data_IF_608588360369
#
_entry.id   IF_608588360369
#
_cell.length_a   1.000
_cell.length_b   1.000
_cell.length_c   1.000
_cell.angle_alpha   90.00
_cell.angle_beta   90.00
_cell.angle_gamma   90.00
#
_symmetry.space_group_name_H-M   'P 1'
#
loop_
_entity.id
_entity.type
_entity.pdbx_description
1 polymer ?
#
# COMPACT_ATOMS: atom_id res chain seq x y z
N UNK A 1 13.08 -11.36 -8.38
CA UNK A 1 11.53 -10.26 -7.65
C UNK A 1 10.65 -11.22 -9.19
N UNK A 2 9.41 -11.25 -8.16
CA UNK A 2 8.27 -11.64 -9.64
C UNK A 2 8.35 -10.70 -10.69
N UNK A 3 7.76 -11.17 -11.57
CA UNK A 3 7.43 -10.66 -13.20
C UNK A 3 5.92 -9.84 -12.54
N UNK A 4 6.39 -8.88 -12.98
CA UNK A 4 5.05 -7.80 -12.91
C UNK A 4 3.76 -7.79 -13.35
N UNK A 5 3.47 -8.95 -14.29
CA UNK A 5 2.65 -9.55 -14.75
C UNK A 5 1.53 -10.23 -13.42
N UNK A 6 2.75 -11.26 -13.03
CA UNK A 6 2.50 -12.36 -12.10
C UNK A 6 1.76 -11.52 -10.64
N UNK A 7 2.73 -10.61 -10.23
CA UNK A 7 2.36 -9.63 -8.99
C UNK A 7 1.47 -8.74 -8.92
N UNK A 8 0.83 -7.75 -10.61
CA UNK A 8 -0.15 -7.23 -10.82
C UNK A 8 -1.60 -8.20 -10.52
N UNK A 9 -1.39 -9.52 -11.45
CA UNK A 9 -2.73 -10.40 -11.51
C UNK A 9 -2.80 -10.99 -9.46
N UNK A 10 -1.87 -11.03 -8.60
CA UNK A 10 -2.12 -11.71 -7.54
C UNK A 10 -3.06 -10.59 -7.02
N UNK A 11 -2.77 -8.72 -6.76
CA UNK A 11 -2.75 -8.18 -6.29
C UNK A 11 -4.65 -7.69 -6.98
N UNK A 12 -4.83 -7.83 -8.15
CA UNK A 12 -6.02 -7.80 -8.78
C UNK A 12 -7.27 -8.65 -7.94
N UNK A 13 -6.65 -10.15 -7.94
CA UNK A 13 -7.31 -11.47 -7.43
C UNK A 13 -7.28 -11.07 -5.56
N UNK A 14 -6.60 -10.07 -5.06
CA UNK A 14 -6.50 -10.80 -3.45
C UNK A 14 -7.84 -10.44 -2.70
N UNK A 15 -8.49 -9.29 -3.25
CA UNK A 15 -9.80 -9.61 -2.02
C UNK A 15 -10.64 -10.76 -2.89
N UNK A 16 -10.72 -11.70 -3.64
CA UNK A 16 -11.50 -13.14 -3.44
C UNK A 16 -10.62 -13.94 -3.23
N UNK A 17 -9.18 -14.01 -3.08
CA UNK A 17 -7.99 -15.03 -2.09
C UNK A 17 -9.16 -14.69 -0.87
N UNK A 18 -8.97 -13.34 -0.66
CA UNK A 18 -9.30 -13.02 1.12
C UNK A 18 -10.97 -13.70 1.64
N UNK A 19 -11.75 -13.23 0.42
CA UNK A 19 -12.87 -13.65 0.97
C UNK A 19 -13.12 -15.12 0.76
N UNK A 20 -11.97 -15.98 -0.09
CA UNK A 20 -12.01 -17.52 0.21
C UNK A 20 -11.61 -18.28 0.99
N UNK A 21 -10.53 -17.79 1.49
CA UNK A 21 -9.86 -18.12 2.87
C UNK A 21 -10.74 -17.76 4.12
N UNK A 22 -11.39 -17.05 4.16
CA UNK A 22 -12.57 -16.98 5.43
C UNK A 22 -13.22 -17.97 4.88
N UNK A 23 -14.36 -17.90 3.77
CA UNK A 23 -15.21 -18.95 4.12
C UNK A 23 -15.12 -20.23 4.36
N UNK A 24 -13.87 -20.84 3.70
CA UNK A 24 -13.75 -22.31 4.64
C UNK A 24 -13.73 -22.32 5.91
N UNK A 25 -13.66 -20.91 6.49
CA UNK A 25 -13.80 -21.34 8.20
C UNK A 25 -15.66 -20.92 8.71
N UNK A 26 -16.72 -20.92 8.19
CA UNK A 26 -17.97 -20.42 8.48
C UNK A 26 -18.47 -21.69 8.51
N UNK A 27 -17.69 -22.65 8.34
CA UNK A 27 -18.53 -24.37 7.93
C UNK A 27 -18.92 -24.94 9.56
N UNK A 28 -17.92 -24.88 10.68
CA UNK A 28 -18.36 -25.38 11.70
C UNK A 28 -17.90 -24.50 13.10
N UNK A 29 -17.36 -23.24 12.76
CA UNK A 29 -17.46 -22.10 13.89
C UNK A 29 -18.43 -20.94 13.68
N UNK A 30 -19.75 -21.35 14.15
CA UNK A 30 -20.90 -19.93 14.33
C UNK A 30 -20.50 -19.37 15.35
N UNK A 31 -19.60 -19.54 16.48
CA UNK A 31 -19.38 -18.79 17.80
C UNK A 31 -18.55 -17.66 18.20
N UNK A 32 -17.41 -18.14 17.11
CA UNK A 32 -16.16 -17.26 17.30
C UNK A 32 -16.22 -16.37 16.09
N UNK A 33 -16.68 -15.07 15.98
CA UNK A 33 -16.62 -14.41 14.83
C UNK A 33 -15.11 -13.77 14.24
N UNK A 34 -14.04 -14.44 15.21
CA UNK A 34 -12.92 -13.47 15.21
C UNK A 34 -12.15 -14.37 13.92
N UNK A 35 -13.01 -14.49 12.91
CA UNK A 35 -12.64 -15.55 11.15
C UNK A 35 -12.82 -14.98 10.43
N UNK A 36 -13.95 -13.65 10.49
CA UNK A 36 -14.26 -12.63 9.25
C UNK A 36 -13.17 -11.63 9.26
N UNK A 37 -13.15 -11.57 7.93
CA UNK A 37 -12.42 -10.45 7.46
C UNK A 37 -12.50 -9.12 8.13
N UNK A 38 -11.86 -8.36 8.85
CA UNK A 38 -11.96 -7.04 9.16
C UNK A 38 -12.38 -6.12 8.13
N UNK A 39 -13.28 -5.32 8.56
CA UNK A 39 -14.17 -4.24 7.13
C UNK A 39 -12.79 -3.72 6.50
N UNK A 40 -11.61 -3.50 7.59
CA UNK A 40 -10.68 -2.65 7.09
C UNK A 40 -9.49 -3.62 5.59
N UNK A 41 -9.42 -4.74 6.27
CA UNK A 41 -8.84 -5.95 5.30
C UNK A 41 -9.44 -6.08 4.19
N UNK A 42 -10.51 -5.91 3.93
CA UNK A 42 -11.66 -5.79 3.04
C UNK A 42 -11.47 -4.89 2.06
N UNK A 43 -11.29 -3.80 2.56
CA UNK A 43 -11.23 -2.34 1.86
C UNK A 43 -9.74 -1.98 1.66
N UNK A 44 -8.87 -2.79 2.33
CA UNK A 44 -7.37 -2.55 2.03
C UNK A 44 -6.95 -3.60 1.08
N UNK A 45 -7.51 -4.72 0.73
CA UNK A 45 -7.70 -5.62 -0.26
C UNK A 45 -7.48 -5.02 -1.58
N UNK A 46 -9.24 -4.66 -1.56
CA UNK A 46 -10.08 -4.18 -2.96
C UNK A 46 -8.80 -2.01 -3.11
N UNK A 47 -8.65 -2.07 -2.34
CA UNK A 47 -7.66 -0.65 -2.78
C UNK A 47 -6.08 -1.00 -3.35
N UNK A 48 -5.67 -2.23 -2.53
CA UNK A 48 -4.49 -2.85 -3.58
C UNK A 48 -4.81 -3.36 -5.15
N UNK A 49 -6.40 -4.13 -5.33
CA UNK A 49 -6.74 -4.34 -6.32
C UNK A 49 -7.14 -3.33 -7.52
N UNK A 50 -7.68 -2.04 -6.93
CA UNK A 50 -7.69 -0.77 -7.69
C UNK A 50 -6.31 -0.06 -7.89
N UNK A 51 -5.46 0.10 -7.38
CA UNK A 51 -4.21 0.42 -7.78
C UNK A 51 -3.75 -0.88 -9.05
N UNK A 52 -3.63 -1.93 -8.77
CA UNK A 52 -3.03 -3.04 -9.82
C UNK A 52 -4.44 -2.73 -11.16
N UNK A 53 -5.38 -2.44 -11.05
CA UNK A 53 -6.04 -2.31 -12.30
C UNK A 53 -5.79 -1.17 -13.20
N UNK A 54 -5.80 -0.26 -12.21
CA UNK A 54 -5.15 1.69 -12.66
C UNK A 54 -3.66 1.48 -13.73
N UNK A 55 -2.98 0.13 -13.75
CA UNK A 55 -2.07 -0.03 -14.58
C UNK A 55 -2.21 -1.21 -15.88
N UNK A 56 -3.09 -0.83 -16.24
CA UNK A 56 -4.23 -1.56 -17.56
C UNK A 56 -3.25 -0.66 -19.02
N UNK A 57 -3.36 -1.15 -19.86
CA UNK A 57 -2.49 -0.51 -20.70
C UNK A 57 -2.60 1.03 -21.16
N UNK A 58 -4.68 0.82 -21.42
CA UNK A 58 -5.10 2.37 -21.65
C UNK A 58 -4.41 3.67 -21.04
N UNK A 59 -4.75 3.69 -19.73
CA UNK A 59 -4.04 4.94 -18.97
C UNK A 59 -2.81 4.76 -18.95
N UNK A 60 -2.05 3.94 -19.41
CA UNK A 60 -0.42 3.61 -19.52
C UNK A 60 0.64 4.93 -19.82
N UNK A 61 0.14 5.47 -20.98
CA UNK A 61 0.20 6.50 -22.15
C UNK A 61 0.61 8.23 -20.91
N UNK A 62 -0.57 8.35 -20.32
CA UNK A 62 -0.06 9.49 -19.49
C UNK A 62 0.83 9.11 -18.27
N UNK A 63 0.46 8.26 -17.12
CA UNK A 63 1.00 8.05 -16.63
C UNK A 63 2.86 7.80 -16.67
N UNK A 64 3.12 7.37 -17.65
CA UNK A 64 4.29 7.10 -18.60
C UNK A 64 4.84 8.60 -19.07
N UNK A 65 4.51 9.44 -19.10
CA UNK A 65 4.69 10.90 -19.34
C UNK A 65 5.02 11.09 -18.10
N UNK A 66 4.03 11.25 -17.02
CA UNK A 66 4.38 11.67 -16.09
C UNK A 66 5.48 11.36 -15.12
N UNK A 67 5.74 9.79 -15.09
CA UNK A 67 7.37 9.20 -14.39
C UNK A 67 8.10 9.73 -15.44
N UNK A 68 8.26 10.41 -16.47
CA UNK A 68 9.10 10.56 -17.39
C UNK A 68 9.95 12.16 -16.72
N UNK A 69 8.97 12.73 -16.84
CA UNK A 69 8.96 14.20 -15.62
C UNK A 69 10.19 14.55 -14.79
N UNK A 70 9.91 13.37 -13.76
CA UNK A 70 10.97 13.05 -13.17
C UNK A 70 12.57 12.24 -13.38
N UNK A 71 12.91 11.92 -14.50
CA UNK A 71 14.45 11.68 -14.97
C UNK A 71 15.04 12.69 -16.11
N UNK A 72 16.35 12.91 -15.51
CA UNK A 72 16.57 14.59 -15.70
C UNK A 72 17.18 14.37 -17.44
N UNK A 73 17.29 12.98 -17.87
CA UNK A 73 17.68 13.07 -19.49
C UNK A 73 17.45 11.55 -19.51
N UNK A 74 16.42 11.34 -19.52
CA UNK A 74 15.49 9.90 -20.75
C UNK A 74 13.96 9.73 -20.73
N UNK A 75 14.17 9.59 -22.53
CA UNK A 75 12.89 8.95 -22.50
C UNK A 75 12.92 7.66 -21.62
N UNK A 76 11.91 6.95 -20.37
CA UNK A 76 11.57 6.44 -19.38
C UNK A 76 11.32 4.79 -20.50
N UNK A 77 11.99 3.92 -20.32
CA UNK A 77 12.57 2.87 -21.28
C UNK A 77 11.13 2.06 -20.49
N UNK A 78 10.77 0.74 -21.43
CA UNK A 78 9.52 0.11 -21.26
C UNK A 78 9.49 -0.62 -19.31
N UNK A 79 11.02 -0.99 -19.63
CA UNK A 79 12.00 -1.65 -18.68
C UNK A 79 11.61 -0.84 -16.36
N UNK A 80 12.25 0.31 -17.02
CA UNK A 80 12.54 1.18 -16.04
C UNK A 80 10.83 1.61 -15.38
N UNK A 81 9.65 2.26 -16.58
CA UNK A 81 8.31 2.28 -16.38
C UNK A 81 7.86 0.78 -15.57
N UNK A 82 7.86 -0.42 -16.25
CA UNK A 82 7.58 -1.71 -15.35
C UNK A 82 8.28 -1.83 -14.04
N UNK A 83 9.24 -0.82 -13.80
CA UNK A 83 9.70 -1.56 -12.33
C UNK A 83 9.51 0.18 -11.78
N UNK A 84 8.98 1.12 -11.85
CA UNK A 84 7.75 1.87 -11.48
C UNK A 84 6.64 1.54 -11.14
N UNK A 85 5.88 0.41 -11.79
CA UNK A 85 4.93 0.32 -11.54
C UNK A 85 5.06 -1.00 -10.61
N UNK A 86 5.67 -1.87 -10.55
CA UNK A 86 6.33 -2.91 -9.67
C UNK A 86 6.62 -1.88 -7.93
N UNK A 87 6.97 -1.09 -7.95
CA UNK A 87 7.53 -0.70 -6.96
C UNK A 87 6.19 0.56 -6.48
N UNK A 88 5.56 0.92 -7.20
CA UNK A 88 4.07 1.26 -6.64
C UNK A 88 3.02 0.27 -6.16
N UNK A 89 3.18 -1.44 -6.83
CA UNK A 89 2.62 -2.28 -6.40
C UNK A 89 3.00 -2.67 -4.59
N UNK A 90 4.36 -2.46 -4.80
CA UNK A 90 5.47 -2.99 -3.70
C UNK A 90 4.60 -2.04 -2.47
N UNK A 91 5.24 -0.58 -2.49
CA UNK A 91 4.38 0.57 -1.88
C UNK A 91 3.26 0.41 -0.91
N UNK A 92 2.31 0.19 -1.71
CA UNK A 92 1.02 -0.18 -1.62
C UNK A 92 0.82 -1.24 -0.36
N UNK A 93 1.49 -2.49 -0.98
CA UNK A 93 1.21 -3.80 0.19
C UNK A 93 2.20 -3.32 1.11
N UNK A 94 2.76 -2.71 1.28
CA UNK A 94 4.11 -2.02 2.69
C UNK A 94 3.38 -1.16 3.15
N UNK A 95 2.49 -0.02 2.49
CA UNK A 95 1.11 0.80 3.31
C UNK A 95 0.75 -0.12 4.51
N UNK A 96 -0.17 -0.90 3.36
CA UNK A 96 -1.08 -1.81 4.04
C UNK A 96 -0.38 -2.75 5.46
N UNK A 97 0.39 -3.17 4.68
CA UNK A 97 0.99 -4.23 6.02
C UNK A 97 1.24 -3.83 7.15
N UNK A 98 2.08 -2.38 7.09
CA UNK A 98 2.04 -1.33 8.15
C UNK A 98 0.96 -0.77 9.40
N UNK A 99 -0.16 -0.80 8.82
CA UNK A 99 -1.06 -0.62 9.50
C UNK A 99 -1.71 -1.87 10.51
N UNK A 100 -1.10 -3.23 10.10
CA UNK A 100 -1.41 -4.54 10.49
C UNK A 100 -0.37 -4.87 11.74
N UNK A 101 0.87 -3.92 12.01
CA UNK A 101 1.94 -3.92 12.66
C UNK A 101 1.42 -4.54 14.26
N UNK A 102 0.29 -4.44 14.95
CA UNK A 102 0.24 -4.38 16.63
C UNK A 102 -0.53 -6.40 16.38
N UNK A 103 -0.07 -6.53 17.61
CA UNK A 103 -0.37 -8.20 17.64
C UNK A 103 -2.13 -8.76 17.48
N UNK A 104 -2.61 -7.55 17.89
CA UNK A 104 -4.20 -8.03 17.94
C UNK A 104 -4.92 -7.98 16.48
N UNK A 105 -4.57 -6.51 15.58
CA UNK A 105 -4.71 -6.24 14.09
C UNK A 105 -3.94 -7.59 13.45
N UNK A 106 -2.52 -8.08 13.95
CA UNK A 106 -2.46 -9.43 13.06
C UNK A 106 -2.65 -10.63 13.14
N UNK A 107 -3.15 -11.24 14.44
CA UNK A 107 -4.18 -12.05 14.82
C UNK A 107 -5.37 -12.24 14.15
N UNK A 108 -5.84 -11.03 13.88
CA UNK A 108 -7.71 -11.12 13.78
C UNK A 108 -7.72 -10.86 12.08
N UNK A 109 -6.34 -10.38 11.62
CA UNK A 109 -6.20 -10.22 9.99
C UNK A 109 -5.47 -10.75 9.48
N UNK A 110 -4.77 -11.99 9.89
CA UNK A 110 -3.75 -13.24 9.66
C UNK A 110 -3.84 -13.45 8.21
N UNK A 111 -5.15 -13.84 7.48
CA UNK A 111 -5.55 -14.35 6.20
C UNK A 111 -4.65 -13.19 5.94
N UNK A 112 -4.98 -11.63 5.59
CA UNK A 112 -4.90 -11.10 4.68
C UNK A 112 -3.10 -10.78 4.69
N UNK A 113 -2.93 -10.60 5.83
CA UNK A 113 -1.46 -10.71 5.88
C UNK A 113 -0.49 -11.66 5.39
N UNK A 114 -0.88 -13.40 5.82
CA UNK A 114 -0.48 -13.97 4.68
C UNK A 114 -0.55 -14.08 3.51
N UNK A 115 -1.40 -13.18 2.90
CA UNK A 115 -1.81 -13.01 1.53
C UNK A 115 -0.86 -12.39 0.86
N UNK A 116 -0.47 -10.70 1.99
CA UNK A 116 0.24 -10.11 1.37
C UNK A 116 2.01 -10.55 1.29
N UNK A 117 2.19 -11.18 2.37
CA UNK A 117 3.57 -11.81 2.80
C UNK A 117 4.11 -12.44 1.71
N UNK A 118 2.96 -13.74 1.37
CA UNK A 118 3.09 -14.68 0.34
C UNK A 118 3.23 -13.77 -1.26
N UNK A 119 2.90 -13.03 -1.74
CA UNK A 119 2.43 -11.75 -2.69
C UNK A 119 4.08 -10.92 -2.83
N UNK A 120 4.81 -11.07 -2.02
CA UNK A 120 5.80 -10.54 -1.64
C UNK A 120 7.38 -11.22 -2.09
N UNK A 121 6.48 -12.36 -1.16
CA UNK A 121 7.56 -13.45 -0.89
C UNK A 121 8.59 -12.96 0.26
N UNK A 122 7.95 -12.67 0.80
CA UNK A 122 8.46 -12.29 3.02
C UNK A 122 8.17 -12.85 3.98
N UNK A 123 8.65 -13.39 4.75
CA UNK A 123 8.04 -13.85 6.02
C UNK A 123 7.56 -12.45 6.83
N UNK A 124 8.05 -11.19 6.81
CA UNK A 124 8.05 -10.03 7.59
C UNK A 124 8.00 -9.16 6.65
N UNK A 125 7.65 -7.89 7.23
CA UNK A 125 8.25 -6.60 6.84
C UNK A 125 9.75 -6.05 6.65
N UNK A 126 10.38 -6.86 7.98
CA UNK A 126 11.76 -6.39 7.99
C UNK A 126 12.96 -7.64 6.85
N UNK A 127 12.03 -8.17 6.23
CA UNK A 127 12.88 -8.80 5.38
C UNK A 127 12.85 -8.30 3.54
N UNK A 128 12.40 -6.97 3.78
CA UNK A 128 12.47 -5.73 2.88
C UNK A 128 13.32 -5.33 2.70
N UNK A 129 14.91 -5.17 2.01
CA UNK A 129 15.99 -4.20 2.24
C UNK A 129 15.27 -2.70 1.95
N UNK A 130 15.74 -2.22 2.95
CA UNK A 130 15.81 -0.65 3.08
C UNK A 130 15.65 0.21 1.90
N UNK A 131 16.66 -0.11 1.03
CA UNK A 131 16.81 0.20 -0.72
C UNK A 131 14.69 0.14 -1.28
N UNK A 132 14.62 -1.29 -1.42
CA UNK A 132 13.37 -1.69 -1.79
C UNK A 132 12.30 -1.04 -1.06
N UNK A 133 12.24 -0.75 -0.01
CA UNK A 133 11.30 -0.24 1.02
C UNK A 133 10.70 1.19 0.61
N UNK A 134 12.41 2.03 0.99
CA UNK A 134 11.71 3.67 0.41
C UNK A 134 12.29 3.83 -0.80
N UNK A 135 12.61 3.07 -1.99
CA UNK A 135 12.44 3.41 -3.28
C UNK A 135 10.79 3.28 -3.72
N UNK A 136 10.43 1.83 -3.16
CA UNK A 136 8.66 1.79 -3.45
C UNK A 136 7.76 2.51 -2.57
N UNK A 137 7.97 2.93 -1.30
CA UNK A 137 7.14 4.22 -0.86
C UNK A 137 7.06 5.69 -1.25
N UNK A 138 8.38 5.68 -2.20
CA UNK A 138 8.62 6.83 -3.06
C UNK A 138 7.72 7.02 -4.22
N UNK A 139 8.16 5.63 -5.09
CA UNK A 139 6.96 5.08 -5.92
C UNK A 139 5.23 5.50 -5.95
N UNK A 140 4.98 5.36 -4.73
CA UNK A 140 3.39 5.61 -4.07
C UNK A 140 3.35 6.71 -4.04
N UNK A 141 4.43 7.30 -3.34
CA UNK A 141 3.79 8.81 -2.81
C UNK A 141 3.63 9.60 -4.81
N UNK A 142 4.74 9.23 -4.86
CA UNK A 142 4.92 9.81 -6.88
C UNK A 142 3.40 9.99 -7.49
N UNK A 143 3.21 8.41 -7.56
CA UNK A 143 1.55 7.90 -7.69
C UNK A 143 0.75 8.31 -7.15
N UNK A 144 0.31 8.68 -5.83
CA UNK A 144 -0.65 9.33 -5.20
C UNK A 144 -0.61 10.58 -5.89
N UNK A 145 0.72 11.45 -6.03
CA UNK A 145 0.24 12.56 -6.75
C UNK A 145 -0.39 12.90 -7.77
N UNK A 146 -0.03 11.80 -8.76
CA UNK A 146 -0.54 11.89 -10.09
C UNK A 146 -1.57 11.40 -9.93
N UNK A 147 -2.55 10.46 -9.33
CA UNK A 147 -3.95 10.02 -8.82
C UNK A 147 -4.27 11.39 -8.24
N UNK A 148 -4.16 12.09 -7.70
CA UNK A 148 -4.86 13.55 -7.02
C UNK A 148 -4.54 14.41 -8.14
N UNK A 149 -3.75 14.76 -9.49
CA UNK A 149 -4.00 15.51 -10.29
C UNK A 149 -4.80 15.55 -10.98
N UNK A 150 -4.75 13.86 -11.63
CA UNK A 150 -6.05 13.25 -12.40
C UNK A 150 -7.18 12.62 -11.65
N UNK A 151 -7.67 12.99 -10.97
CA UNK A 151 -8.86 12.78 -9.80
C UNK A 151 -10.57 13.28 -10.23
N UNK A 152 -10.30 14.19 -11.62
CA UNK A 152 -11.08 14.57 -12.34
C UNK A 152 -11.44 14.12 -13.73
N UNK A 153 -10.20 12.96 -14.42
CA UNK A 153 -10.01 12.65 -15.17
C UNK A 153 -10.87 11.74 -15.97
N UNK A 154 -10.70 10.65 -15.28
CA UNK A 154 -10.91 9.45 -15.23
C UNK A 154 -11.32 8.87 -13.78
N UNK A 155 -12.59 7.96 -14.45
CA UNK A 155 -13.16 7.43 -12.96
C UNK A 155 -12.27 6.30 -11.89
N UNK A 156 -11.46 5.99 -13.20
CA UNK A 156 -10.20 5.18 -11.62
C UNK A 156 -9.18 6.29 -11.15
N UNK A 157 -8.58 7.16 -10.95
CA UNK A 157 -8.55 7.93 -10.63
C UNK A 157 -9.26 8.46 -9.54
N UNK A 158 -10.62 8.89 -9.82
CA UNK A 158 -11.40 9.02 -8.80
C UNK A 158 -11.64 7.90 -7.61
N UNK A 159 -11.78 7.26 -8.31
CA UNK A 159 -11.96 5.33 -6.59
C UNK A 159 -10.51 5.67 -6.13
N UNK A 160 -9.52 5.10 -7.10
CA UNK A 160 -8.59 5.41 -6.10
C UNK A 160 -8.38 6.27 -5.03
N UNK A 161 -7.94 7.73 -6.00
CA UNK A 161 -8.33 9.27 -4.83
C UNK A 161 -8.89 9.33 -3.70
N UNK A 162 -10.61 8.61 -4.02
CA UNK A 162 -11.03 8.62 -2.40
C UNK A 162 -10.86 7.58 -1.58
N UNK A 163 -10.03 6.34 -2.02
CA UNK A 163 -9.71 5.63 -0.98
C UNK A 163 -8.49 5.90 -0.44
N UNK A 164 -7.50 6.33 -1.02
CA UNK A 164 -6.38 7.13 -0.57
C UNK A 164 -6.82 7.79 0.75
N UNK A 165 -7.41 8.65 0.10
CA UNK A 165 -8.27 9.83 1.28
C UNK A 165 -7.17 10.83 2.07
N UNK A 166 -7.59 11.66 2.06
CA UNK A 166 -6.66 13.41 1.87
C UNK A 166 -5.08 13.30 3.07
N UNK A 167 -5.07 11.67 3.60
CA UNK A 167 -3.97 11.84 4.55
C UNK A 167 -2.78 10.66 4.00
N UNK A 168 -2.98 10.06 2.32
CA UNK A 168 -2.12 9.11 2.45
C UNK A 168 -0.47 9.48 2.19
N UNK A 169 -0.39 10.80 1.65
CA UNK A 169 1.33 11.45 1.83
C UNK A 169 1.70 11.24 3.02
N UNK A 170 1.08 11.57 3.99
CA UNK A 170 1.27 11.74 5.31
C UNK A 170 1.71 9.95 6.08
N UNK A 171 1.07 9.29 5.85
CA UNK A 171 0.93 8.02 6.42
C UNK A 171 1.99 7.31 5.16
N UNK A 172 1.83 7.41 4.25
CA UNK A 172 3.32 6.94 3.36
C UNK A 172 4.66 7.66 4.22
N UNK A 173 4.48 9.19 4.71
CA UNK A 173 5.99 9.47 5.28
C UNK A 173 6.06 8.38 6.39
N UNK A 174 4.66 8.82 7.71
CA UNK A 174 4.89 8.04 8.93
C UNK A 174 5.67 6.70 8.41
N UNK A 175 5.03 6.19 7.52
CA UNK A 175 5.79 4.11 7.21
C UNK A 175 6.83 4.68 6.94
N UNK A 176 7.49 5.54 6.45
CA UNK A 176 8.65 5.36 5.22
C UNK A 176 9.94 6.00 6.52
N UNK A 177 9.36 6.71 7.50
CA UNK A 177 10.20 7.10 8.74
C UNK A 177 10.24 6.14 9.91
N UNK A 178 9.49 5.18 10.20
CA UNK A 178 9.32 4.08 11.01
C UNK A 178 9.97 3.26 11.15
N UNK A 179 10.82 2.86 9.70
CA UNK A 179 12.38 2.42 9.79
C UNK A 179 13.66 3.39 10.06
N UNK A 180 13.55 4.43 10.08
CA UNK A 180 14.44 5.44 10.41
C UNK A 180 14.45 5.30 11.80
N UNK A 181 15.68 4.07 12.68
CA UNK A 181 15.65 4.65 13.64
C UNK A 181 17.04 5.80 13.79
N UNK A 182 16.64 7.01 14.22
CA UNK A 182 17.75 8.07 14.28
C UNK A 182 18.57 7.79 15.66
N UNK A 183 19.52 7.39 15.52
CA UNK A 183 20.88 7.33 16.69
C UNK A 183 21.39 8.28 17.20
N UNK A 184 20.80 9.53 16.58
CA UNK A 184 20.97 10.86 17.24
C UNK A 184 20.33 11.59 16.96
N UNK A 185 18.74 11.94 17.26
CA UNK A 185 17.71 13.27 17.01
C UNK A 185 16.56 13.50 17.68
N UNK A 186 16.05 14.45 18.45
CA UNK A 186 15.34 15.38 19.14
C UNK A 186 14.02 15.21 18.63
N UNK A 187 13.87 14.76 17.60
CA UNK A 187 12.83 14.16 16.38
C UNK A 187 11.44 13.83 17.13
N UNK A 188 12.18 12.12 18.04
CA UNK A 188 11.46 11.36 18.52
C UNK A 188 10.70 11.63 19.78
N UNK A 189 11.33 13.24 20.48
CA UNK A 189 10.43 13.87 21.28
C UNK A 189 9.31 14.70 20.57
N UNK A 190 9.99 15.49 19.61
CA UNK A 190 8.58 16.22 18.15
C UNK A 190 7.67 15.38 18.00
N UNK A 191 7.56 14.77 17.44
CA UNK A 191 6.60 13.44 17.26
C UNK A 191 5.57 13.08 18.24
N UNK A 192 6.34 12.63 19.22
CA UNK A 192 5.46 12.19 20.63
C UNK A 192 4.51 13.59 21.15
N UNK A 193 5.26 15.10 20.99
CA UNK A 193 4.33 16.07 21.20
C UNK A 193 3.26 16.48 20.37
N UNK A 194 3.51 16.39 19.23
CA UNK A 194 1.99 16.33 18.07
C UNK A 194 0.80 15.52 18.26
N UNK A 195 0.77 13.98 18.82
CA UNK A 195 -0.09 12.76 19.52
C UNK A 195 -0.53 13.63 20.66
N UNK A 196 0.33 14.32 21.76
CA UNK A 196 -0.57 14.78 23.16
C UNK A 196 -0.71 16.43 22.96
N UNK A 197 -0.63 17.04 21.95
CA UNK A 197 -1.52 18.35 21.88
C UNK A 197 -3.15 18.32 20.99
N UNK A 198 -2.89 17.43 20.24
CA UNK A 198 -4.59 16.84 19.82
C UNK A 198 -5.96 16.15 20.81
N UNK A 199 -4.78 15.55 21.95
CA UNK A 199 -5.47 14.74 23.01
C UNK A 199 -6.23 15.63 23.90
N UNK A 200 -5.77 17.51 23.78
CA UNK A 200 -6.11 18.30 24.90
C UNK A 200 -7.23 19.11 24.07
N UNK A 201 -7.20 19.07 22.66
CA UNK A 201 -8.22 20.30 22.16
C UNK A 201 -9.43 19.93 21.92
N UNK A 202 -10.20 19.15 23.12
CA UNK A 202 -11.55 18.83 22.95
C UNK A 202 -12.53 19.92 24.31
N UNK A 203 -12.58 21.11 23.91
CA UNK A 203 -13.89 21.80 25.10
C UNK A 203 -14.59 22.26 23.87
#
# INVERSE_FOLDING_TARGET
>A
MLEFAVFKQNAMQLTRKLTRSNSQYTGCMGFFSALIPSAGSLDDSITIGRVAHSFDTDLDPQLCLYVSSFYRHALVNSEEFTEFKNKVLIGIYILMLSRYSSTVCYYVNKNFIDLLQRDLGISSLSDISNEVFHQSLTALSQYSSYVYEHRKDDEVYVDINNRFGPRIQGEIEEVRNSRVIPDDSWYGVYCGMFCSIWMTNKS
#
